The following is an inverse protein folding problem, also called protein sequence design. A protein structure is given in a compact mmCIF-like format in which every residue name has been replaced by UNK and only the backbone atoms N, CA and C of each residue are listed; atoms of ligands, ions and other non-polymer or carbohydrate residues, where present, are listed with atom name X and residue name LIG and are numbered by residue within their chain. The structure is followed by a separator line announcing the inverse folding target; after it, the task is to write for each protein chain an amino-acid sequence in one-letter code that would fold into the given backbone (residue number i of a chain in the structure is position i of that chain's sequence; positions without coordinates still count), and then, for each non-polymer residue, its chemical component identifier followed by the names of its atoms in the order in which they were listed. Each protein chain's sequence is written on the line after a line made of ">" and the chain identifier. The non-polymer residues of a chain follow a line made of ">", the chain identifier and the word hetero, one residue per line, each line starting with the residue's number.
data_IF_771512755461
#
_entry.id   IF_771512755461
#
_cell.length_a   1.000
_cell.length_b   1.000
_cell.length_c   1.000
_cell.angle_alpha   90.00
_cell.angle_beta   90.00
_cell.angle_gamma   90.00
#
_symmetry.space_group_name_H-M   'P 1'
#
loop_
_entity.id
_entity.type
_entity.pdbx_description
1 polymer ?
2 non-polymer ?
3 water ?
#
# COMPACT_ATOMS: atom_id res chain seq x y z
N UNK A 1 -1.69 42.22 -8.14
CA UNK A 1 -1.09 41.71 -9.40
C UNK A 1 -1.02 40.17 -9.46
N UNK A 2 -1.43 39.47 -8.40
CA UNK A 2 -1.22 38.02 -8.34
C UNK A 2 -2.45 37.27 -7.84
N UNK A 3 -2.79 36.18 -8.53
CA UNK A 3 -4.01 35.40 -8.29
C UNK A 3 -3.65 33.95 -8.01
N UNK A 4 -4.15 33.40 -6.89
CA UNK A 4 -3.74 32.08 -6.43
C UNK A 4 -4.94 31.26 -5.93
N UNK A 5 -5.06 29.99 -6.40
CA UNK A 5 -6.19 29.12 -6.11
C UNK A 5 -5.81 27.70 -5.66
N UNK A 6 -6.55 27.19 -4.65
CA UNK A 6 -6.38 25.81 -4.16
C UNK A 6 -7.68 25.03 -4.10
N UNK A 7 -7.69 23.83 -4.70
CA UNK A 7 -8.77 22.85 -4.58
C UNK A 7 -8.47 21.85 -3.47
N UNK A 8 -9.14 21.96 -2.32
CA UNK A 8 -8.77 21.12 -1.17
C UNK A 8 -9.02 19.63 -1.38
N UNK A 9 -10.10 19.29 -2.08
CA UNK A 9 -10.45 17.90 -2.30
C UNK A 9 -9.62 17.28 -3.42
N UNK A 10 -8.71 18.04 -4.03
CA UNK A 10 -8.06 17.58 -5.24
C UNK A 10 -7.39 16.24 -4.98
N UNK A 11 -6.57 16.15 -3.93
CA UNK A 11 -5.78 14.92 -3.74
C UNK A 11 -6.66 13.73 -3.48
N UNK A 12 -7.76 13.99 -2.77
CA UNK A 12 -8.77 12.96 -2.59
C UNK A 12 -9.35 12.53 -3.94
N UNK A 13 -9.72 13.49 -4.79
CA UNK A 13 -10.28 13.10 -6.08
C UNK A 13 -9.27 12.35 -6.93
N UNK A 14 -8.04 12.83 -6.99
CA UNK A 14 -7.01 12.20 -7.80
C UNK A 14 -6.70 10.80 -7.31
N UNK A 15 -6.62 10.59 -5.98
CA UNK A 15 -6.34 9.24 -5.56
C UNK A 15 -7.46 8.28 -5.92
N UNK A 16 -8.68 8.77 -5.92
CA UNK A 16 -9.80 7.96 -6.38
C UNK A 16 -9.62 7.46 -7.79
N UNK A 17 -9.08 8.32 -8.65
CA UNK A 17 -8.81 7.93 -10.02
C UNK A 17 -7.64 6.96 -10.06
N UNK A 18 -6.64 7.20 -9.25
CA UNK A 18 -5.52 6.28 -9.27
C UNK A 18 -5.95 4.86 -8.83
N UNK A 19 -6.84 4.78 -7.86
CA UNK A 19 -7.32 3.49 -7.45
C UNK A 19 -8.16 2.83 -8.55
N UNK A 20 -8.98 3.61 -9.24
CA UNK A 20 -9.68 3.07 -10.41
C UNK A 20 -8.68 2.50 -11.41
N UNK A 21 -7.61 3.23 -11.68
CA UNK A 21 -6.63 2.76 -12.66
C UNK A 21 -5.93 1.49 -12.19
N UNK A 22 -5.62 1.37 -10.90
CA UNK A 22 -5.06 0.12 -10.38
C UNK A 22 -6.01 -1.01 -10.65
N UNK A 23 -7.28 -0.81 -10.31
CA UNK A 23 -8.21 -1.92 -10.44
C UNK A 23 -8.45 -2.31 -11.89
N UNK A 24 -8.33 -1.37 -12.83
CA UNK A 24 -8.44 -1.69 -14.26
C UNK A 24 -7.15 -2.27 -14.82
N UNK A 25 -6.12 -2.36 -13.98
CA UNK A 25 -4.75 -2.74 -14.37
C UNK A 25 -4.23 -1.87 -15.53
N UNK A 26 -4.39 -0.56 -15.41
CA UNK A 26 -3.90 0.38 -16.40
C UNK A 26 -2.76 1.22 -15.82
N UNK A 27 -1.71 1.45 -16.63
CA UNK A 27 -0.50 2.22 -16.29
C UNK A 27 0.33 1.58 -15.20
N UNK A 28 0.05 0.35 -14.83
CA UNK A 28 0.81 -0.31 -13.77
C UNK A 28 2.20 -0.66 -14.29
N UNK A 29 3.19 -0.51 -13.42
CA UNK A 29 4.58 -0.83 -13.78
C UNK A 29 5.24 -1.76 -12.76
N UNK A 30 4.49 -2.23 -11.79
CA UNK A 30 5.00 -3.26 -10.87
C UNK A 30 3.94 -4.32 -10.62
N UNK A 31 4.38 -5.57 -10.58
CA UNK A 31 3.57 -6.68 -10.11
C UNK A 31 4.24 -7.28 -8.87
N UNK A 32 3.50 -7.23 -7.76
CA UNK A 32 3.90 -7.84 -6.50
C UNK A 32 3.39 -9.28 -6.40
N UNK A 33 4.32 -10.20 -6.38
CA UNK A 33 4.01 -11.62 -6.24
C UNK A 33 4.25 -12.04 -4.80
N UNK A 34 3.15 -12.40 -4.14
CA UNK A 34 3.12 -12.62 -2.71
C UNK A 34 2.90 -14.10 -2.43
N UNK A 35 3.88 -14.76 -1.82
CA UNK A 35 3.72 -16.15 -1.41
C UNK A 35 4.05 -16.26 0.08
N UNK A 36 3.04 -16.64 0.90
CA UNK A 36 3.22 -16.68 2.34
C UNK A 36 2.87 -18.10 2.77
N UNK A 37 3.91 -18.77 3.28
CA UNK A 37 3.84 -20.11 3.83
C UNK A 37 2.91 -21.06 3.07
N UNK A 38 1.80 -21.47 3.69
CA UNK A 38 0.88 -22.47 3.11
C UNK A 38 -0.13 -21.87 2.14
N UNK A 39 -0.33 -20.55 2.19
CA UNK A 39 -1.43 -19.93 1.48
C UNK A 39 -1.14 -19.90 -0.03
N UNK A 40 -2.16 -19.97 -0.84
CA UNK A 40 -1.91 -19.88 -2.28
C UNK A 40 -1.30 -18.56 -2.68
N UNK A 41 -0.41 -18.64 -3.67
CA UNK A 41 0.27 -17.44 -4.13
C UNK A 41 -0.76 -16.46 -4.66
N UNK A 42 -0.44 -15.17 -4.53
CA UNK A 42 -1.25 -14.10 -5.11
C UNK A 42 -0.41 -13.02 -5.75
N UNK A 43 -1.01 -12.23 -6.64
CA UNK A 43 -0.26 -11.12 -7.24
C UNK A 43 -1.10 -9.86 -7.27
N UNK A 44 -0.43 -8.73 -7.20
CA UNK A 44 -1.07 -7.43 -7.14
C UNK A 44 -0.34 -6.48 -8.10
N UNK A 45 -1.06 -5.94 -9.06
CA UNK A 45 -0.50 -4.93 -9.94
C UNK A 45 -0.72 -3.55 -9.33
N UNK A 46 0.26 -2.67 -9.52
CA UNK A 46 0.22 -1.35 -8.94
C UNK A 46 1.13 -0.36 -9.65
N UNK A 47 1.14 0.85 -9.13
CA UNK A 47 1.97 1.95 -9.64
C UNK A 47 3.12 2.20 -8.71
N UNK A 48 4.37 2.08 -9.22
CA UNK A 48 5.53 2.29 -8.33
C UNK A 48 5.46 3.65 -7.62
N UNK A 49 5.08 4.71 -8.33
CA UNK A 49 5.09 6.05 -7.73
C UNK A 49 4.09 6.16 -6.58
N UNK A 50 2.95 5.49 -6.66
CA UNK A 50 1.94 5.53 -5.59
C UNK A 50 2.40 4.75 -4.38
N UNK A 51 2.91 3.55 -4.60
CA UNK A 51 3.44 2.81 -3.46
C UNK A 51 4.56 3.59 -2.79
N UNK A 52 5.42 4.22 -3.60
CA UNK A 52 6.51 5.03 -3.06
C UNK A 52 6.03 6.22 -2.24
N UNK A 53 4.86 6.76 -2.54
CA UNK A 53 4.30 7.93 -1.85
C UNK A 53 3.74 7.59 -0.47
N UNK A 54 3.48 6.30 -0.21
CA UNK A 54 2.93 5.83 1.05
C UNK A 54 3.86 4.91 1.85
N UNK A 55 5.05 4.54 1.32
CA UNK A 55 5.93 3.66 2.04
C UNK A 55 7.38 4.01 1.75
N UNK A 56 8.15 4.41 2.75
CA UNK A 56 9.57 4.63 2.51
C UNK A 56 10.25 3.38 2.00
N UNK A 57 9.69 2.21 2.31
CA UNK A 57 10.31 0.95 1.90
C UNK A 57 10.13 0.70 0.41
N UNK A 58 8.91 0.88 -0.12
CA UNK A 58 8.74 0.77 -1.56
C UNK A 58 9.53 1.84 -2.32
N UNK A 59 9.59 3.05 -1.79
CA UNK A 59 10.32 4.13 -2.43
C UNK A 59 11.77 3.75 -2.65
N UNK A 60 12.43 3.21 -1.63
CA UNK A 60 13.84 2.87 -1.80
C UNK A 60 14.03 1.71 -2.79
N UNK A 61 13.12 0.75 -2.76
CA UNK A 61 13.14 -0.40 -3.66
C UNK A 61 13.11 0.04 -5.12
N UNK A 62 12.32 1.06 -5.40
CA UNK A 62 12.05 1.50 -6.77
C UNK A 62 12.93 2.64 -7.22
N UNK A 63 13.53 3.40 -6.32
CA UNK A 63 14.38 4.43 -6.83
C UNK A 63 15.82 3.95 -6.85
N UNK A 64 16.06 3.08 -7.85
CA UNK A 64 17.35 2.53 -8.23
C UNK A 64 17.92 3.44 -9.31
N UNK A 65 19.24 3.61 -9.32
CA UNK A 65 19.87 4.53 -10.25
C UNK A 65 20.08 4.08 -11.69
N UNK A 66 19.06 3.49 -12.30
CA UNK A 66 19.08 3.21 -13.73
C UNK A 66 17.65 2.88 -14.15
N UNK A 67 17.07 3.73 -14.98
CA UNK A 67 15.62 3.68 -15.11
C UNK A 67 15.14 2.38 -15.75
N UNK A 68 13.94 1.98 -15.34
CA UNK A 68 13.53 0.60 -15.43
C UNK A 68 13.01 0.29 -16.83
N UNK A 69 13.44 -0.82 -17.42
CA UNK A 69 12.96 -1.20 -18.75
C UNK A 69 11.63 -1.94 -18.56
N UNK A 70 10.60 -1.17 -18.19
CA UNK A 70 9.23 -1.69 -18.20
C UNK A 70 8.66 -2.19 -16.88
N UNK A 71 7.81 -3.22 -16.98
CA UNK A 71 7.13 -3.83 -15.84
C UNK A 71 8.00 -4.80 -15.04
N UNK A 72 8.19 -4.47 -13.74
CA UNK A 72 9.00 -5.26 -12.82
C UNK A 72 8.13 -6.19 -11.99
N UNK A 73 8.62 -7.38 -11.75
CA UNK A 73 7.99 -8.35 -10.87
C UNK A 73 8.80 -8.33 -9.59
N UNK A 74 8.12 -8.29 -8.46
CA UNK A 74 8.78 -8.25 -7.17
C UNK A 74 8.24 -9.39 -6.35
N UNK A 75 9.15 -10.21 -5.80
CA UNK A 75 8.78 -11.34 -4.95
C UNK A 75 8.74 -10.91 -3.48
N UNK A 76 7.60 -11.14 -2.84
CA UNK A 76 7.39 -10.78 -1.44
C UNK A 76 7.17 -12.04 -0.62
N UNK A 77 7.92 -12.21 0.45
CA UNK A 77 7.60 -13.30 1.37
C UNK A 77 7.38 -12.74 2.76
N UNK A 78 6.84 -13.55 3.65
CA UNK A 78 6.71 -13.12 5.04
C UNK A 78 5.50 -12.28 5.39
N UNK A 79 4.70 -11.91 4.41
CA UNK A 79 3.46 -11.20 4.64
C UNK A 79 2.37 -11.99 3.93
N UNK A 80 1.26 -12.26 4.63
CA UNK A 80 0.13 -12.96 4.04
C UNK A 80 -0.43 -12.14 2.88
N UNK A 81 -0.84 -12.78 1.79
CA UNK A 81 -1.43 -11.99 0.70
C UNK A 81 -2.56 -11.09 1.14
N UNK A 82 -3.39 -11.54 2.09
CA UNK A 82 -4.55 -10.74 2.50
C UNK A 82 -4.08 -9.44 3.19
N UNK A 83 -2.94 -9.47 3.87
CA UNK A 83 -2.39 -8.26 4.50
C UNK A 83 -1.85 -7.30 3.45
N UNK A 84 -1.04 -7.79 2.51
CA UNK A 84 -0.56 -6.90 1.45
C UNK A 84 -1.72 -6.20 0.75
N UNK A 85 -2.77 -6.94 0.45
CA UNK A 85 -3.95 -6.36 -0.19
C UNK A 85 -4.44 -5.16 0.59
N UNK A 86 -4.53 -5.29 1.90
CA UNK A 86 -5.05 -4.21 2.71
C UNK A 86 -4.11 -3.03 2.77
N UNK A 87 -2.80 -3.25 2.77
CA UNK A 87 -1.84 -2.16 2.76
C UNK A 87 -1.87 -1.40 1.45
N UNK A 88 -2.00 -2.13 0.35
CA UNK A 88 -2.12 -1.47 -0.95
C UNK A 88 -3.38 -0.63 -1.00
N UNK A 89 -4.49 -1.16 -0.52
CA UNK A 89 -5.72 -0.39 -0.47
C UNK A 89 -5.54 0.85 0.39
N UNK A 90 -4.79 0.74 1.50
CA UNK A 90 -4.59 1.96 2.28
C UNK A 90 -3.87 3.02 1.46
N UNK A 91 -2.79 2.63 0.75
CA UNK A 91 -2.03 3.59 -0.04
C UNK A 91 -2.85 4.29 -1.10
N UNK A 92 -3.84 3.57 -1.64
CA UNK A 92 -4.63 4.08 -2.75
C UNK A 92 -5.88 4.75 -2.25
N UNK A 93 -6.24 4.57 -0.99
CA UNK A 93 -7.51 5.11 -0.49
C UNK A 93 -7.41 5.85 0.82
N UNK A 94 -6.31 5.67 1.61
CA UNK A 94 -6.13 6.22 2.93
C UNK A 94 -6.99 5.55 3.99
N UNK A 95 -7.70 4.48 3.63
CA UNK A 95 -8.47 3.72 4.61
C UNK A 95 -8.10 2.24 4.60
N UNK A 96 -8.32 1.61 5.74
CA UNK A 96 -8.09 0.18 5.92
C UNK A 96 -9.08 -0.39 6.93
N UNK A 97 -9.59 -1.60 6.65
CA UNK A 97 -10.54 -2.25 7.54
C UNK A 97 -10.19 -3.74 7.63
N UNK A 98 -10.40 -4.34 8.81
CA UNK A 98 -10.03 -5.72 9.06
C UNK A 98 -10.78 -6.18 10.31
N UNK A 99 -10.81 -7.50 10.49
CA UNK A 99 -11.36 -8.07 11.69
C UNK A 99 -10.38 -8.00 12.84
N UNK A 100 -10.93 -8.02 14.05
CA UNK A 100 -10.10 -7.90 15.24
C UNK A 100 -8.97 -8.93 15.30
N UNK A 101 -9.20 -10.10 14.72
CA UNK A 101 -8.23 -11.20 14.70
C UNK A 101 -7.07 -10.94 13.74
N UNK A 102 -7.22 -10.01 12.80
CA UNK A 102 -6.18 -9.73 11.81
C UNK A 102 -5.38 -8.48 12.16
N UNK A 103 -5.74 -7.76 13.23
CA UNK A 103 -5.13 -6.47 13.48
C UNK A 103 -3.63 -6.64 13.70
N UNK A 104 -3.26 -7.67 14.43
CA UNK A 104 -1.85 -7.93 14.67
C UNK A 104 -1.06 -8.19 13.39
N UNK A 105 -1.59 -8.99 12.49
CA UNK A 105 -0.85 -9.30 11.29
C UNK A 105 -0.69 -8.07 10.41
N UNK A 106 -1.73 -7.25 10.31
CA UNK A 106 -1.62 -6.01 9.54
C UNK A 106 -0.60 -5.07 10.14
N UNK A 107 -0.57 -4.95 11.48
CA UNK A 107 0.41 -4.06 12.08
C UNK A 107 1.82 -4.57 11.73
N UNK A 108 2.06 -5.88 11.87
CA UNK A 108 3.34 -6.46 11.42
C UNK A 108 3.68 -6.07 9.97
N UNK A 109 2.73 -6.19 9.06
CA UNK A 109 3.02 -5.83 7.67
C UNK A 109 3.30 -4.35 7.51
N UNK A 110 2.57 -3.51 8.24
CA UNK A 110 2.79 -2.08 8.19
C UNK A 110 4.14 -1.71 8.77
N UNK A 111 4.62 -2.42 9.79
CA UNK A 111 5.97 -2.14 10.23
C UNK A 111 6.98 -2.48 9.13
N UNK A 112 6.78 -3.62 8.48
CA UNK A 112 7.71 -4.08 7.44
C UNK A 112 7.82 -3.06 6.28
N UNK A 113 6.76 -2.33 5.92
CA UNK A 113 6.81 -1.32 4.82
C UNK A 113 6.80 0.13 5.34
N UNK A 114 7.00 0.28 6.65
CA UNK A 114 7.13 1.58 7.29
C UNK A 114 5.98 2.51 6.96
N UNK A 115 4.76 1.98 7.06
CA UNK A 115 3.56 2.82 6.87
C UNK A 115 3.16 3.32 8.25
N UNK A 116 3.78 4.43 8.69
CA UNK A 116 3.79 4.79 10.10
C UNK A 116 2.37 5.03 10.58
N UNK A 117 1.55 5.61 9.72
CA UNK A 117 0.17 5.89 10.05
C UNK A 117 -0.56 4.63 10.50
N UNK A 118 -0.47 3.56 9.70
CA UNK A 118 -1.16 2.31 10.05
C UNK A 118 -0.54 1.62 11.27
N UNK A 119 0.77 1.74 11.45
CA UNK A 119 1.40 1.21 12.63
C UNK A 119 0.78 1.86 13.88
N UNK A 120 0.69 3.19 13.88
CA UNK A 120 0.13 3.91 15.03
C UNK A 120 -1.31 3.49 15.31
N UNK A 121 -2.15 3.43 14.28
CA UNK A 121 -3.54 3.10 14.49
C UNK A 121 -3.71 1.70 15.08
N UNK A 122 -2.99 0.73 14.55
CA UNK A 122 -3.10 -0.63 15.05
C UNK A 122 -2.60 -0.73 16.48
N UNK A 123 -1.44 -0.13 16.76
CA UNK A 123 -0.92 -0.11 18.13
C UNK A 123 -1.96 0.43 19.09
N UNK A 124 -2.59 1.55 18.73
CA UNK A 124 -3.54 2.18 19.62
C UNK A 124 -4.78 1.28 19.82
N UNK A 125 -5.18 0.53 18.78
CA UNK A 125 -6.30 -0.40 18.95
C UNK A 125 -5.99 -1.52 19.92
N UNK A 126 -4.87 -2.19 19.70
CA UNK A 126 -4.47 -3.27 20.59
C UNK A 126 -4.42 -2.82 22.03
N UNK A 127 -3.92 -1.62 22.29
CA UNK A 127 -3.75 -1.23 23.69
C UNK A 127 -5.10 -0.94 24.34
N UNK A 128 -6.06 -0.39 23.59
CA UNK A 128 -7.39 -0.17 24.16
C UNK A 128 -8.10 -1.49 24.47
N UNK A 129 -7.81 -2.54 23.70
CA UNK A 129 -8.33 -3.88 23.90
C UNK A 129 -7.74 -4.57 25.14
N UNK A 130 -6.94 -3.86 25.92
CA UNK A 130 -6.43 -4.39 27.17
C UNK A 130 -7.20 -3.94 28.39
N UNK A 131 -7.12 -4.78 29.43
CA UNK A 131 -7.61 -4.44 30.75
C UNK A 131 -9.08 -4.07 30.68
#
# INVERSE_FOLDING_TARGET
>A
RTFSYTLEDHTKQAFGIMNELRLSQQLCDVTLQVKYQDAPAAQFMAHKVVLASSSPVFKAMFTNGLREQGMEVVSIEGIHPKVMERLIEFAYTASISMGEKCVLHVMNGAVMYQIDSVVRACADFLVQQLD
#
